data_IF_619978197717
#
_entry.id   IF_619978197717
#
_cell.length_a   1.000
_cell.length_b   1.000
_cell.length_c   1.000
_cell.angle_alpha   90.00
_cell.angle_beta   90.00
_cell.angle_gamma   90.00
#
_symmetry.space_group_name_H-M   'P 1'
#
loop_
_entity.id
_entity.type
_entity.pdbx_description
1 polymer ?
#
# COMPACT_ATOMS: atom_id res chain seq x y z
N UNK A 1 37.43 21.07 -19.36
CA UNK A 1 36.59 21.90 -18.55
C UNK A 1 36.06 20.93 -17.38
N UNK A 2 36.19 21.42 -16.65
CA UNK A 2 35.35 20.60 -15.13
C UNK A 2 34.24 20.53 -14.98
N UNK A 3 33.08 19.85 -15.25
CA UNK A 3 32.24 19.96 -14.94
C UNK A 3 31.82 19.62 -13.26
N UNK A 4 31.49 20.98 -12.98
CA UNK A 4 30.89 20.94 -11.49
C UNK A 4 29.33 20.27 -11.42
N UNK A 5 29.41 19.42 -10.77
CA UNK A 5 28.28 18.53 -10.59
C UNK A 5 27.81 19.23 -9.25
N UNK A 6 26.36 19.84 -9.73
CA UNK A 6 25.75 20.14 -8.74
C UNK A 6 25.26 19.44 -8.12
N UNK A 7 25.60 18.55 -6.82
CA UNK A 7 24.84 17.56 -6.07
C UNK A 7 23.86 18.51 -4.90
N UNK A 8 22.56 18.61 -5.28
CA UNK A 8 21.81 19.27 -4.29
C UNK A 8 21.43 18.00 -2.99
N UNK A 9 22.68 18.64 -1.99
CA UNK A 9 22.46 18.13 -0.67
C UNK A 9 21.21 18.54 -0.48
N UNK A 10 19.93 17.99 -0.20
CA UNK A 10 19.08 18.71 0.50
C UNK A 10 19.43 18.51 1.74
N UNK A 11 18.94 19.03 3.19
CA UNK A 11 19.95 18.99 4.32
C UNK A 11 18.90 17.98 4.65
N UNK A 12 19.42 17.02 5.45
CA UNK A 12 19.22 15.70 6.44
C UNK A 12 18.27 16.66 7.88
N UNK A 13 17.52 17.82 7.67
CA UNK A 13 16.92 18.05 8.95
C UNK A 13 16.32 17.39 9.84
N UNK A 14 16.64 16.83 10.74
CA UNK A 14 16.46 15.96 11.94
C UNK A 14 15.10 16.81 12.44
N UNK A 15 13.83 16.78 12.15
CA UNK A 15 12.78 17.92 12.81
C UNK A 15 11.68 17.21 13.80
N UNK A 16 12.26 17.02 14.92
CA UNK A 16 10.83 16.75 16.04
C UNK A 16 9.15 16.93 15.25
N UNK A 17 8.79 15.84 15.18
CA UNK A 17 7.07 15.97 14.81
C UNK A 17 6.34 16.05 15.91
N UNK A 18 4.82 17.12 16.08
CA UNK A 18 3.59 16.28 16.35
C UNK A 18 2.45 16.16 16.04
N UNK A 19 2.60 16.18 14.50
CA UNK A 19 1.54 15.76 13.93
C UNK A 19 2.15 14.62 12.79
N UNK A 20 2.26 13.73 12.47
CA UNK A 20 2.07 12.39 11.87
C UNK A 20 2.53 11.08 13.20
N UNK A 21 1.75 10.94 13.71
CA UNK A 21 1.94 9.69 15.15
C UNK A 21 1.50 8.82 14.06
N UNK A 22 1.83 8.27 13.06
CA UNK A 22 1.62 6.70 13.18
C UNK A 22 3.43 6.56 13.53
N UNK A 23 3.47 5.46 14.96
CA UNK A 23 4.83 5.14 15.49
C UNK A 23 5.90 4.44 14.87
N UNK A 24 6.74 5.35 14.62
CA UNK A 24 8.07 5.23 14.26
C UNK A 24 9.16 5.95 15.78
N UNK A 25 9.36 4.99 16.36
CA UNK A 25 10.63 5.46 17.29
C UNK A 25 12.02 5.36 16.52
N UNK A 26 13.16 6.64 16.76
CA UNK A 26 14.37 6.93 16.55
C UNK A 26 14.64 5.63 17.38
N UNK A 27 15.67 4.73 16.43
CA UNK A 27 16.73 3.98 17.24
C UNK A 27 18.02 4.46 16.34
N UNK A 28 19.18 4.98 17.62
CA UNK A 28 20.27 5.44 17.31
C UNK A 28 20.95 5.11 18.87
N UNK A 29 21.60 3.98 19.53
CA UNK A 29 22.33 3.79 20.00
C UNK A 29 23.05 2.09 20.08
N UNK A 30 24.71 2.23 19.74
CA UNK A 30 25.32 1.54 19.71
C UNK A 30 25.26 1.27 21.32
N UNK A 31 25.37 -0.24 22.14
CA UNK A 31 25.39 -1.17 22.88
C UNK A 31 26.02 -2.26 22.60
N UNK A 32 27.69 -2.51 23.07
CA UNK A 32 27.79 -3.93 23.11
C UNK A 32 27.75 -4.64 23.83
N UNK A 33 27.05 -5.45 24.16
CA UNK A 33 26.86 -6.60 25.43
C UNK A 33 27.22 -8.07 24.84
N UNK A 34 27.70 -8.85 25.76
CA UNK A 34 28.54 -10.48 26.03
C UNK A 34 27.88 -11.60 25.74
N UNK A 35 28.35 -12.69 25.36
CA UNK A 35 27.04 -13.84 24.50
C UNK A 35 26.65 -14.33 26.04
N UNK A 36 25.62 -14.63 25.94
CA UNK A 36 24.87 -15.37 27.07
C UNK A 36 24.32 -16.64 25.95
N UNK A 37 24.93 -17.87 26.18
CA UNK A 37 24.13 -19.41 25.87
C UNK A 37 23.25 -19.72 26.28
N UNK A 38 21.99 -19.76 25.76
CA UNK A 38 21.00 -20.73 25.76
C UNK A 38 20.06 -21.47 24.67
N UNK A 39 20.26 -22.59 24.36
CA UNK A 39 20.02 -23.44 23.47
C UNK A 39 18.06 -23.65 23.65
N UNK A 40 17.46 -23.20 22.56
CA UNK A 40 16.25 -23.56 22.31
C UNK A 40 16.08 -24.39 21.26
N UNK A 41 15.50 -25.65 21.15
CA UNK A 41 15.16 -26.50 19.80
C UNK A 41 15.03 -25.73 18.52
N UNK A 42 15.52 -26.44 17.79
CA UNK A 42 15.08 -26.10 16.04
C UNK A 42 13.47 -27.03 15.74
N UNK A 43 12.36 -26.75 15.76
CA UNK A 43 11.60 -27.61 14.86
C UNK A 43 11.80 -27.12 13.26
N UNK A 44 12.53 -28.35 12.72
CA UNK A 44 12.82 -28.72 11.27
C UNK A 44 11.87 -28.60 10.31
N UNK A 45 11.85 -28.88 8.92
CA UNK A 45 11.35 -29.62 8.01
C UNK A 45 9.36 -29.09 7.63
N UNK A 46 9.49 -28.85 6.81
CA UNK A 46 9.86 -28.72 5.61
C UNK A 46 8.95 -28.28 4.48
N UNK A 47 9.03 -27.04 3.42
CA UNK A 47 8.05 -26.93 2.27
C UNK A 47 9.20 -26.69 0.80
N UNK A 48 10.10 -28.08 0.22
CA UNK A 48 10.54 -27.70 -1.35
C UNK A 48 10.07 -29.26 -1.85
N UNK A 49 8.76 -28.86 -2.56
CA UNK A 49 8.66 -29.21 -4.07
C UNK A 49 7.00 -29.13 -4.57
N UNK A 50 7.13 -28.69 -5.42
CA UNK A 50 6.04 -29.19 -6.47
C UNK A 50 5.83 -27.69 -7.62
N UNK A 51 6.30 -27.59 -8.69
CA UNK A 51 5.76 -27.35 -9.82
C UNK A 51 6.57 -27.52 -11.30
N UNK A 52 6.26 -28.58 -11.58
CA UNK A 52 6.32 -29.25 -12.86
C UNK A 52 5.33 -28.44 -14.10
N UNK A 53 5.68 -27.17 -14.74
CA UNK A 53 4.51 -26.84 -15.80
C UNK A 53 4.98 -27.68 -16.95
N UNK A 54 3.95 -28.33 -18.10
CA UNK A 54 4.18 -29.07 -19.17
C UNK A 54 4.02 -27.97 -20.29
N UNK A 55 4.77 -27.72 -21.36
CA UNK A 55 5.56 -27.11 -22.43
C UNK A 55 4.44 -28.12 -23.41
N UNK A 56 3.09 -27.12 -24.17
CA UNK A 56 2.60 -27.13 -25.71
C UNK A 56 2.17 -26.22 -26.26
N UNK A 57 2.64 -25.99 -27.25
CA UNK A 57 2.55 -26.05 -28.91
C UNK A 57 0.80 -25.85 -29.29
N UNK A 58 0.60 -24.84 -30.16
CA UNK A 58 1.45 -24.62 -31.68
C UNK A 58 0.50 -23.68 -31.81
N UNK A 59 1.04 -22.32 -33.15
CA UNK A 59 0.57 -22.44 -34.36
C UNK A 59 -1.01 -21.15 -34.40
N UNK A 60 -0.60 -19.60 -34.83
CA UNK A 60 -1.18 -18.90 -35.33
C UNK A 60 0.03 -18.19 -36.08
N UNK A 61 0.75 -18.29 -36.93
CA UNK A 61 1.46 -17.37 -38.06
C UNK A 61 0.45 -16.54 -38.73
N UNK A 62 0.86 -15.29 -38.52
CA UNK A 62 0.09 -13.56 -39.12
C UNK A 62 2.00 -13.25 -39.70
N UNK A 63 2.02 -12.87 -41.09
CA UNK A 63 2.59 -11.91 -41.26
C UNK A 63 3.55 -11.14 -40.81
N UNK A 64 5.12 -11.49 -40.45
CA UNK A 64 6.06 -10.60 -39.59
C UNK A 64 6.75 -10.34 -40.70
N UNK A 65 7.04 -9.33 -40.99
CA UNK A 65 7.33 -8.50 -41.55
C UNK A 65 8.64 -8.37 -41.27
N UNK A 66 9.82 -9.15 -41.51
CA UNK A 66 10.84 -9.32 -40.73
C UNK A 66 12.33 -8.25 -40.86
N UNK A 67 11.96 -7.17 -40.28
CA UNK A 67 12.78 -6.55 -40.21
C UNK A 67 14.21 -6.77 -39.85
N UNK A 68 15.38 -6.39 -40.23
CA UNK A 68 15.89 -6.85 -40.04
C UNK A 68 16.79 -6.61 -38.71
N UNK A 69 17.44 -7.34 -37.69
CA UNK A 69 18.02 -6.57 -36.45
C UNK A 69 19.52 -5.67 -37.16
N UNK A 70 20.11 -6.02 -38.12
CA UNK A 70 20.66 -5.40 -38.74
C UNK A 70 20.17 -3.84 -39.55
N UNK A 71 19.14 -3.75 -40.02
CA UNK A 71 18.26 -2.93 -40.14
C UNK A 71 18.08 -1.87 -39.01
N UNK A 72 17.54 -2.13 -38.45
CA UNK A 72 17.06 -1.91 -37.05
C UNK A 72 17.97 -0.84 -35.87
N UNK A 73 19.38 -1.69 -36.04
CA UNK A 73 20.74 -1.46 -35.49
C UNK A 73 21.10 0.03 -36.20
N UNK A 74 21.21 -0.15 -37.36
CA UNK A 74 21.49 0.87 -38.49
C UNK A 74 20.79 1.90 -38.30
N UNK A 75 19.49 2.02 -38.33
CA UNK A 75 18.56 2.86 -38.25
C UNK A 75 18.86 3.63 -36.87
N UNK A 76 19.16 3.34 -36.00
CA UNK A 76 19.00 3.79 -34.57
C UNK A 76 20.71 4.52 -34.14
N UNK A 77 21.92 3.93 -35.43
CA UNK A 77 23.02 4.37 -35.35
C UNK A 77 23.14 5.50 -36.27
N UNK A 78 22.57 5.57 -37.22
CA UNK A 78 22.44 6.84 -38.24
C UNK A 78 21.63 8.19 -38.00
N UNK A 79 20.43 7.59 -36.79
CA UNK A 79 19.60 8.81 -36.55
C UNK A 79 20.26 8.51 -34.60
N UNK A 80 21.31 8.65 -34.15
CA UNK A 80 22.25 8.87 -32.95
C UNK A 80 21.89 10.47 -33.19
N UNK A 81 20.81 11.03 -32.89
CA UNK A 81 20.33 12.59 -32.61
C UNK A 81 21.59 12.85 -31.93
N UNK A 82 22.07 13.99 -32.32
CA UNK A 82 23.19 14.93 -31.93
C UNK A 82 22.66 15.09 -29.91
N UNK A 83 23.13 15.02 -29.18
CA UNK A 83 22.86 14.84 -27.69
C UNK A 83 22.35 16.71 -27.59
N UNK A 84 20.92 17.12 -27.67
CA UNK A 84 20.57 18.31 -27.08
C UNK A 84 21.55 18.88 -26.49
N UNK A 85 21.77 20.51 -26.87
CA UNK A 85 23.51 20.69 -26.65
C UNK A 85 22.55 21.34 -24.63
N UNK A 86 23.63 21.30 -24.18
CA UNK A 86 23.17 21.29 -22.43
C UNK A 86 22.45 22.18 -21.83
N UNK A 87 21.17 21.75 -21.31
CA UNK A 87 20.39 22.53 -21.08
C UNK A 87 20.91 23.84 -20.03
N UNK A 88 21.11 25.48 -20.34
CA UNK A 88 21.50 25.86 -19.55
C UNK A 88 21.13 26.19 -18.40
N UNK A 89 22.48 26.07 -16.78
CA UNK A 89 21.59 26.46 -16.06
C UNK A 89 20.70 26.98 -15.50
N UNK A 90 19.56 26.83 -14.65
CA UNK A 90 18.65 27.65 -13.57
C UNK A 90 19.01 28.46 -13.62
N UNK A 91 17.87 29.49 -13.43
CA UNK A 91 17.98 30.95 -13.38
C UNK A 91 18.56 31.45 -11.95
N UNK A 92 18.27 32.84 -11.22
CA UNK A 92 18.79 32.84 -10.24
C UNK A 92 16.88 32.89 -9.65
N UNK A 93 16.09 33.74 -10.31
CA UNK A 93 14.77 33.82 -10.31
C UNK A 93 14.00 32.17 -10.86
N UNK A 94 14.36 31.26 -11.29
CA UNK A 94 14.17 29.97 -11.20
C UNK A 94 14.06 29.12 -10.37
N UNK A 95 15.16 29.50 -9.59
CA UNK A 95 15.72 28.89 -8.43
C UNK A 95 14.94 29.46 -7.13
N UNK A 96 14.41 30.51 -6.74
CA UNK A 96 14.20 31.51 -5.80
C UNK A 96 12.79 31.00 -5.65
N UNK A 97 11.71 31.02 -6.94
CA UNK A 97 10.78 30.91 -7.74
C UNK A 97 10.56 28.91 -6.68
N UNK A 98 11.43 27.98 -7.44
CA UNK A 98 11.24 26.59 -6.63
C UNK A 98 11.54 26.50 -5.08
N UNK A 99 12.37 27.41 -4.43
CA UNK A 99 12.63 27.64 -2.99
C UNK A 99 11.19 28.34 -2.30
N UNK A 100 10.83 28.94 -2.62
CA UNK A 100 9.07 29.03 -2.27
C UNK A 100 8.27 28.27 -2.51
N UNK A 101 8.31 27.41 -3.45
CA UNK A 101 7.03 26.22 -3.69
C UNK A 101 7.75 25.60 -2.84
N UNK A 102 8.96 24.76 -2.26
CA UNK A 102 9.26 23.97 -1.45
C UNK A 102 8.79 24.40 -0.20
N UNK A 103 9.58 25.71 0.05
CA UNK A 103 9.43 26.21 1.62
C UNK A 103 8.16 26.14 2.07
N UNK A 104 6.77 26.32 1.23
CA UNK A 104 5.99 26.31 1.13
C UNK A 104 5.27 25.20 1.65
N UNK A 105 5.78 24.11 1.02
CA UNK A 105 4.82 22.51 1.12
C UNK A 105 5.87 22.31 2.00
N UNK A 106 7.11 22.22 2.41
CA UNK A 106 7.85 21.31 3.09
C UNK A 106 7.96 21.95 4.73
N UNK A 107 7.82 23.43 4.48
CA UNK A 107 8.49 24.05 5.75
C UNK A 107 7.26 24.43 6.45
N UNK A 108 6.11 25.49 5.79
CA UNK A 108 5.08 25.56 5.91
C UNK A 108 3.75 25.08 6.45
N UNK A 109 3.97 23.52 5.57
CA UNK A 109 3.09 22.84 5.46
C UNK A 109 1.49 23.04 4.94
N UNK A 110 1.84 24.00 3.91
CA UNK A 110 0.48 24.43 3.15
C UNK A 110 0.59 24.53 1.66
N UNK A 111 -0.50 23.24 1.68
CA UNK A 111 0.03 22.47 0.48
C UNK A 111 -0.87 23.75 -0.69
N UNK A 112 -2.37 24.36 -0.32
CA UNK A 112 -2.71 25.11 -1.57
C UNK A 112 -2.13 26.62 -1.64
N UNK A 113 -1.00 27.10 -0.34
CA UNK A 113 -0.03 27.54 -1.21
C UNK A 113 0.61 27.19 -2.12
N UNK A 114 1.45 25.86 -1.94
CA UNK A 114 2.21 25.32 -2.53
C UNK A 114 1.80 25.09 -4.05
N UNK A 115 0.90 24.54 -4.06
CA UNK A 115 0.33 24.47 -5.90
C UNK A 115 0.40 25.46 -6.73
N UNK A 116 0.26 26.19 -6.60
CA UNK A 116 -0.04 27.52 -7.51
C UNK A 116 1.95 27.40 -7.63
N UNK A 117 3.05 27.61 -6.78
CA UNK A 117 3.57 27.88 -6.83
C UNK A 117 4.63 26.90 -7.66
N UNK A 118 4.41 25.37 -6.94
CA UNK A 118 4.79 24.37 -7.81
C UNK A 118 4.50 24.52 -9.67
N UNK A 119 3.33 25.03 -9.63
CA UNK A 119 2.76 24.97 -11.06
C UNK A 119 3.36 26.02 -12.03
N UNK A 120 3.87 27.00 -11.72
CA UNK A 120 4.66 28.37 -12.02
C UNK A 120 6.23 27.76 -12.25
N UNK A 121 6.89 26.85 -11.04
CA UNK A 121 7.97 26.29 -11.19
C UNK A 121 8.29 25.27 -12.42
N UNK A 122 7.24 24.17 -12.70
CA UNK A 122 6.86 23.40 -13.87
C UNK A 122 7.22 24.26 -15.16
N UNK A 123 6.37 25.09 -15.05
CA UNK A 123 6.43 25.95 -16.32
C UNK A 123 7.70 26.71 -16.83
N UNK A 124 8.41 26.80 -15.81
CA UNK A 124 9.71 27.90 -15.81
C UNK A 124 10.88 26.97 -15.85
N UNK A 125 10.51 25.66 -15.30
CA UNK A 125 11.65 24.54 -15.78
C UNK A 125 11.41 23.85 -17.07
N UNK A 126 10.46 24.22 -17.73
CA UNK A 126 10.48 23.09 -19.20
C UNK A 126 11.45 23.23 -19.88
N UNK A 127 12.41 23.88 -19.82
CA UNK A 127 13.64 23.94 -20.65
C UNK A 127 14.71 23.24 -19.71
N UNK A 128 15.05 22.81 -18.47
CA UNK A 128 15.61 21.58 -17.64
C UNK A 128 15.61 20.08 -18.33
N UNK A 129 16.59 19.44 -17.73
CA UNK A 129 16.70 18.01 -17.85
C UNK A 129 15.62 17.10 -17.61
N UNK A 130 14.88 16.19 -17.88
CA UNK A 130 14.10 15.71 -17.87
C UNK A 130 14.01 15.46 -16.11
N UNK A 131 15.06 14.56 -15.86
CA UNK A 131 15.19 14.16 -14.52
C UNK A 131 14.67 15.17 -13.41
N UNK A 132 15.03 16.43 -13.48
CA UNK A 132 14.76 17.70 -12.80
C UNK A 132 13.18 17.62 -12.97
N UNK A 133 12.88 17.72 -13.98
CA UNK A 133 11.55 17.83 -14.63
C UNK A 133 10.59 16.66 -13.54
N UNK A 134 11.11 15.55 -13.91
CA UNK A 134 10.56 14.44 -12.86
C UNK A 134 10.31 14.76 -11.67
N UNK A 135 11.55 15.03 -10.92
CA UNK A 135 11.21 15.26 -9.37
C UNK A 135 10.19 16.51 -8.99
N UNK A 136 10.04 17.65 -10.04
CA UNK A 136 9.01 18.84 -9.82
C UNK A 136 7.66 18.19 -9.89
N UNK A 137 7.53 17.39 -11.09
CA UNK A 137 6.09 16.31 -10.89
C UNK A 137 5.66 15.59 -10.33
N UNK A 138 6.73 14.97 -9.86
CA UNK A 138 6.41 14.05 -8.15
C UNK A 138 6.14 14.69 -7.02
N UNK A 139 6.63 15.92 -6.71
CA UNK A 139 6.56 16.90 -5.39
C UNK A 139 5.29 17.35 -5.58
N UNK A 140 4.70 17.58 -6.93
CA UNK A 140 3.40 18.55 -7.17
C UNK A 140 2.30 17.46 -7.02
N UNK A 141 2.58 15.95 -7.31
CA UNK A 141 1.72 14.97 -7.25
C UNK A 141 1.75 14.67 -5.91
N UNK A 142 2.66 14.82 -4.75
CA UNK A 142 2.20 14.63 -3.52
C UNK A 142 1.43 15.97 -2.66
N UNK A 143 1.89 17.16 -3.35
CA UNK A 143 1.18 18.39 -2.53
C UNK A 143 -0.19 17.75 -3.85
N UNK A 144 -0.62 17.48 -4.67
CA UNK A 144 -1.98 16.59 -5.17
C UNK A 144 -2.64 15.93 -3.73
N UNK A 145 -1.83 14.89 -3.58
CA UNK A 145 -2.45 13.97 -2.57
C UNK A 145 -2.47 14.70 -0.84
N UNK A 146 -1.83 15.38 -0.76
CA UNK A 146 -2.02 16.21 0.78
C UNK A 146 -3.26 17.03 0.35
N UNK A 147 -3.58 17.46 -0.84
CA UNK A 147 -4.87 18.12 -0.99
C UNK A 147 -6.17 17.06 -1.13
N UNK A 148 -6.13 15.98 -1.52
CA UNK A 148 -7.17 15.09 -1.44
C UNK A 148 -7.58 14.90 -3.57
N UNK A 149 -6.60 15.43 -3.81
CA UNK A 149 -6.95 15.29 -5.59
C UNK A 149 -6.41 14.21 -5.77
N UNK A 150 -6.36 13.28 -5.73
CA UNK A 150 -5.94 11.38 -6.10
C UNK A 150 -5.62 11.21 -7.67
N UNK A 151 -6.69 11.85 -8.50
CA UNK A 151 -6.63 11.77 -9.52
C UNK A 151 -5.40 12.79 -10.22
N UNK A 152 -5.77 13.76 -9.64
CA UNK A 152 -4.68 15.04 -10.49
C UNK A 152 -2.98 14.52 -10.05
N UNK A 153 -2.71 14.05 -8.76
CA UNK A 153 -2.09 13.24 -8.33
C UNK A 153 -1.20 11.95 -8.89
N UNK A 154 -1.92 11.07 -9.75
CA UNK A 154 -2.09 9.78 -10.43
C UNK A 154 -1.52 10.40 -11.80
N UNK A 155 -2.26 11.20 -11.90
CA UNK A 155 -1.80 11.84 -13.44
C UNK A 155 -0.25 12.29 -13.99
N UNK A 156 0.38 13.06 -12.08
CA UNK A 156 1.51 13.63 -12.11
C UNK A 156 2.44 12.73 -11.85
N UNK A 157 2.59 11.77 -10.82
CA UNK A 157 3.93 10.68 -10.87
C UNK A 157 3.35 9.56 -12.48
N UNK A 158 2.42 9.46 -12.99
CA UNK A 158 2.88 9.25 -14.43
C UNK A 158 3.65 10.07 -15.28
N UNK A 159 3.80 11.78 -15.39
CA UNK A 159 4.40 12.06 -16.17
C UNK A 159 6.32 12.24 -15.51
N UNK A 160 6.14 12.28 -14.19
CA UNK A 160 7.46 12.09 -13.59
C UNK A 160 7.88 10.58 -14.11
N UNK A 161 7.22 9.48 -14.13
CA UNK A 161 7.80 8.03 -14.00
C UNK A 161 8.17 8.08 -15.34
N UNK A 162 7.22 9.00 -17.00
CA UNK A 162 7.70 8.60 -18.10
C UNK A 162 8.59 9.34 -18.39
N UNK A 163 9.22 10.69 -17.86
CA UNK A 163 10.43 11.15 -17.82
C UNK A 163 11.28 10.32 -17.00
N UNK A 164 11.21 9.90 -16.08
CA UNK A 164 12.37 8.88 -15.85
C UNK A 164 12.84 8.04 -16.42
N UNK A 165 11.48 7.28 -17.30
CA UNK A 165 11.67 6.69 -18.38
C UNK A 165 12.27 6.39 -19.47
N UNK A 166 12.50 7.75 -19.99
CA UNK A 166 12.97 8.65 -21.35
C UNK A 166 13.86 8.76 -21.18
N UNK A 167 14.77 8.89 -22.53
CA UNK A 167 16.28 9.65 -22.81
C UNK A 167 16.46 11.09 -21.41
N UNK A 168 17.31 10.65 -20.80
CA UNK A 168 17.72 11.44 -19.87
C UNK A 168 17.50 11.00 -18.52
N UNK A 169 16.49 10.20 -18.07
CA UNK A 169 16.00 9.92 -17.30
C UNK A 169 17.07 9.18 -15.87
N UNK A 170 17.83 8.37 -16.85
CA UNK A 170 18.75 7.39 -16.08
C UNK A 170 19.82 8.34 -15.23
N UNK A 171 19.81 10.00 -15.53
CA UNK A 171 20.22 10.88 -14.59
C UNK A 171 18.98 10.70 -12.94
N UNK A 172 18.16 10.90 -13.31
CA UNK A 172 17.45 11.27 -11.87
C UNK A 172 17.95 10.16 -10.74
N UNK A 173 17.77 10.52 -9.61
CA UNK A 173 18.38 9.59 -8.41
C UNK A 173 17.43 8.27 -8.43
N UNK A 174 17.92 7.52 -8.18
CA UNK A 174 17.74 6.19 -8.34
C UNK A 174 16.73 5.84 -7.29
N UNK A 175 16.07 6.61 -6.35
CA UNK A 175 15.55 6.63 -4.91
C UNK A 175 13.90 7.05 -5.17
N UNK A 176 13.91 8.29 -6.80
CA UNK A 176 12.95 8.93 -6.92
C UNK A 176 11.88 7.85 -7.77
N UNK A 177 12.30 6.90 -8.63
CA UNK A 177 11.87 6.16 -9.20
C UNK A 177 11.19 5.10 -8.20
N UNK A 178 11.15 4.88 -6.98
CA UNK A 178 10.44 4.07 -6.19
C UNK A 178 9.45 4.93 -6.14
N UNK A 179 9.77 6.19 -4.97
CA UNK A 179 8.71 6.69 -5.02
C UNK A 179 7.51 7.35 -5.83
N UNK A 180 8.22 8.04 -7.17
CA UNK A 180 7.26 8.04 -7.61
C UNK A 180 5.73 6.84 -7.73
N UNK A 181 6.70 5.54 -7.94
CA UNK A 181 5.45 4.46 -8.28
C UNK A 181 4.62 3.96 -7.13
N UNK A 182 5.25 4.38 -5.89
CA UNK A 182 4.55 4.19 -4.57
C UNK A 182 3.32 5.05 -4.40
N UNK A 183 3.94 6.73 -4.64
CA UNK A 183 2.75 7.52 -4.94
C UNK A 183 1.62 7.58 -5.93
N UNK A 184 1.68 6.79 -7.32
CA UNK A 184 0.89 6.43 -8.01
C UNK A 184 -0.09 5.97 -7.41
N UNK A 185 0.44 4.49 -7.12
CA UNK A 185 -0.14 3.27 -6.70
C UNK A 185 -1.37 3.62 -5.55
N UNK A 186 -1.10 4.30 -4.74
CA UNK A 186 -1.63 5.44 -3.34
C UNK A 186 -2.46 6.52 -4.05
N UNK A 187 -2.34 7.00 -4.88
CA UNK A 187 -3.26 7.83 -5.44
C UNK A 187 -4.44 6.84 -6.68
N UNK A 188 -3.58 6.28 -7.14
CA UNK A 188 -4.62 5.33 -8.09
C UNK A 188 -6.37 4.48 -6.92
N UNK A 189 -5.43 4.11 -5.19
CA UNK A 189 -6.53 3.43 -4.71
C UNK A 189 -6.98 4.61 -3.70
N UNK A 190 -7.00 5.84 -3.49
CA UNK A 190 -7.59 6.97 -3.13
C UNK A 190 -9.06 7.44 -4.19
N UNK A 191 -9.20 6.93 -5.66
CA UNK A 191 -9.83 7.32 -6.02
C UNK A 191 -11.21 7.27 -6.53
N UNK A 192 -12.27 7.64 -6.23
CA UNK A 192 -13.63 7.08 -6.17
C UNK A 192 -14.04 6.21 -7.68
N UNK A 193 -14.71 5.07 -7.26
CA UNK A 193 -15.16 4.04 -8.65
C UNK A 193 -13.24 3.44 -8.62
N UNK A 194 -13.11 2.95 -7.88
CA UNK A 194 -12.31 1.70 -8.42
C UNK A 194 -12.86 1.02 -9.15
N UNK A 195 -11.95 1.18 -10.73
CA UNK A 195 -12.23 -0.53 -11.64
C UNK A 195 -10.74 -1.61 -11.33
N UNK A 196 -11.29 -2.43 -11.52
CA UNK A 196 -10.21 -3.39 -11.84
C UNK A 196 -8.50 -3.44 -12.54
N UNK A 197 -9.25 -2.25 -13.88
CA UNK A 197 -7.74 -2.09 -14.00
C UNK A 197 -6.73 -1.19 -13.24
N UNK A 198 -7.34 0.24 -12.97
CA UNK A 198 -6.70 0.67 -11.94
C UNK A 198 -6.13 -0.09 -10.79
N UNK A 199 -7.03 -0.69 -10.00
CA UNK A 199 -6.50 -1.75 -8.94
C UNK A 199 -5.19 -2.78 -9.50
N UNK A 200 -5.03 -3.35 -10.53
CA UNK A 200 -4.13 -4.42 -11.35
C UNK A 200 -3.18 -2.98 -11.44
N UNK A 201 -3.03 -1.92 -12.05
CA UNK A 201 -2.01 -0.84 -12.10
C UNK A 201 -1.06 -0.26 -11.10
N UNK A 202 -2.09 -0.41 -9.62
CA UNK A 202 -1.59 0.38 -8.66
C UNK A 202 -0.59 -1.07 -7.67
N UNK A 203 -1.20 -2.34 -8.13
CA UNK A 203 -0.95 -3.41 -7.43
C UNK A 203 0.62 -3.73 -8.20
N UNK A 204 1.22 -3.45 -9.75
CA UNK A 204 2.19 -3.39 -10.47
C UNK A 204 3.27 -2.46 -10.00
N UNK A 205 2.47 -1.45 -9.62
CA UNK A 205 3.62 0.29 -8.97
C UNK A 205 3.60 -0.23 -7.23
N UNK A 206 3.00 -0.95 -6.78
CA UNK A 206 3.40 -1.78 -5.53
C UNK A 206 5.10 -2.29 -5.39
N UNK A 207 4.09 -3.84 -6.66
CA UNK A 207 5.66 -4.16 -6.14
C UNK A 207 6.84 -4.00 -7.17
N UNK A 208 6.42 -3.12 -8.03
CA UNK A 208 8.20 -2.89 -8.48
C UNK A 208 8.65 -1.85 -7.79
N UNK A 209 7.87 -0.88 -6.82
CA UNK A 209 8.41 0.11 -5.94
C UNK A 209 9.20 -0.84 -4.47
N UNK A 210 8.83 -1.83 -4.13
CA UNK A 210 8.69 -2.25 -3.38
C UNK A 210 10.34 -3.12 -3.46
N UNK A 211 10.10 -3.77 -4.94
CA UNK A 211 11.56 -4.64 -5.23
C UNK A 211 12.48 -3.31 -5.99
N UNK A 212 12.57 -1.88 -6.06
CA UNK A 212 13.52 -1.27 -6.36
C UNK A 212 13.59 -0.61 -5.00
N UNK A 213 13.51 -0.93 -3.66
CA UNK A 213 13.87 -0.55 -2.62
C UNK A 213 14.41 -1.83 -2.20
N UNK A 214 14.23 -2.62 -1.62
CA UNK A 214 14.73 -4.26 -2.03
C UNK A 214 16.80 -3.69 -2.41
N UNK A 215 17.45 -4.14 -1.53
CA UNK A 215 19.40 -4.62 -2.36
C UNK A 215 19.35 -5.16 -3.47
N UNK A 216 19.58 -4.06 -4.42
CA UNK A 216 20.11 -4.57 -5.74
C UNK A 216 20.95 -5.66 -6.11
N UNK A 217 21.69 -6.35 -5.28
CA UNK A 217 22.60 -7.81 -5.39
C UNK A 217 21.54 -8.44 -5.27
N UNK A 218 20.40 -8.47 -4.30
CA UNK A 218 19.57 -9.92 -4.77
C UNK A 218 19.13 -9.87 -5.86
N UNK A 219 18.28 -11.21 -6.04
CA UNK A 219 17.24 -11.92 -7.04
C UNK A 219 16.29 -10.71 -6.65
N UNK A 220 15.08 -11.24 -8.14
CA UNK A 220 13.95 -9.89 -7.87
C UNK A 220 13.34 -10.56 -6.80
N UNK A 221 12.91 -11.85 -6.39
CA UNK A 221 12.40 -12.20 -5.01
C UNK A 221 12.36 -11.92 -4.01
N UNK A 222 14.09 -12.31 -3.65
CA UNK A 222 14.60 -11.48 -2.46
C UNK A 222 14.77 -10.58 -2.35
N UNK A 223 15.07 -9.49 -3.43
CA UNK A 223 15.03 -8.21 -3.45
C UNK A 223 13.48 -7.60 -2.68
N UNK A 224 12.21 -8.33 -3.35
CA UNK A 224 10.83 -8.02 -3.27
C UNK A 224 10.95 -8.29 -1.54
N UNK A 225 11.09 -9.48 -1.03
CA UNK A 225 11.12 -9.63 0.16
C UNK A 225 11.93 -9.01 1.30
N UNK A 226 13.13 -8.69 0.49
CA UNK A 226 13.78 -7.51 1.64
C UNK A 226 13.14 -5.82 1.44
N UNK A 227 12.45 -5.67 0.27
CA UNK A 227 11.51 -4.31 -0.01
C UNK A 227 10.21 -4.76 1.08
N UNK A 228 9.97 -5.52 1.09
CA UNK A 228 8.90 -6.03 1.94
C UNK A 228 8.87 -5.89 3.68
N UNK A 229 10.39 -6.09 3.82
CA UNK A 229 10.80 -6.39 5.32
C UNK A 229 10.97 -4.30 5.62
N UNK A 230 11.38 -4.14 4.58
CA UNK A 230 11.71 -2.28 5.02
C UNK A 230 10.13 -1.54 4.98
N UNK A 231 9.49 -2.03 4.15
CA UNK A 231 8.10 -0.95 3.69
C UNK A 231 6.89 -1.99 4.07
N UNK A 232 6.76 -2.51 5.26
CA UNK A 232 5.63 -3.42 5.55
C UNK A 232 4.07 -2.91 4.85
N UNK A 233 4.29 -1.24 5.73
CA UNK A 233 2.91 -0.36 5.32
C UNK A 233 2.41 -0.88 3.63
N UNK A 234 3.28 -0.49 2.48
CA UNK A 234 3.75 -0.47 1.39
C UNK A 234 3.13 -2.41 0.73
N UNK A 235 3.23 -2.71 1.79
CA UNK A 235 3.33 -4.13 1.34
C UNK A 235 1.69 -4.49 1.59
N UNK A 236 1.54 -4.56 2.43
CA UNK A 236 -0.36 -4.13 3.16
C UNK A 236 -1.03 -3.84 2.38
N UNK A 237 -0.86 -2.17 1.65
CA UNK A 237 -1.48 -1.23 0.32
C UNK A 237 -1.44 -2.62 -0.65
N UNK A 238 -0.45 -2.78 -1.32
CA UNK A 238 0.20 -3.98 -2.17
C UNK A 238 -0.83 -5.04 -2.25
N UNK A 239 -1.02 -5.83 -0.96
CA UNK A 239 -2.09 -6.69 -0.50
C UNK A 239 -3.37 -6.53 -0.97
N UNK A 240 -3.88 -5.05 -0.43
CA UNK A 240 -5.01 -4.24 -0.85
C UNK A 240 -5.42 -4.32 -2.40
N UNK A 241 -4.51 -4.40 -3.11
CA UNK A 241 -4.73 -3.98 -4.28
C UNK A 241 -4.82 -5.11 -5.11
N UNK A 242 -4.46 -6.40 -4.82
CA UNK A 242 -4.10 -7.56 -5.38
C UNK A 242 -5.47 -7.89 -5.05
N UNK A 243 -6.21 -7.66 -4.00
CA UNK A 243 -7.37 -8.13 -3.40
C UNK A 243 -8.68 -7.33 -4.39
N UNK A 244 -8.53 -6.27 -4.34
CA UNK A 244 -9.67 -5.27 -5.45
C UNK A 244 -9.35 -5.14 -6.71
N UNK A 245 -8.45 -6.08 -7.12
CA UNK A 245 -7.79 -6.48 -8.89
C UNK A 245 -8.69 -8.00 -9.07
N UNK A 246 -8.93 -8.71 -7.86
CA UNK A 246 -9.60 -9.90 -7.66
C UNK A 246 -8.59 -11.22 -8.07
N UNK A 247 -7.58 -10.97 -7.30
CA UNK A 247 -5.92 -11.32 -7.41
C UNK A 247 -5.88 -12.14 -5.54
N UNK A 248 -6.88 -12.71 -5.42
CA UNK A 248 -6.66 -13.04 -3.89
C UNK A 248 -5.86 -14.07 -3.10
N UNK A 249 -5.17 -15.19 -3.96
CA UNK A 249 -4.14 -16.06 -3.51
C UNK A 249 -3.11 -15.29 -3.73
N UNK A 250 -2.99 -14.03 -4.52
CA UNK A 250 -1.74 -13.39 -4.25
C UNK A 250 -1.90 -12.32 -3.29
N UNK A 251 -2.98 -11.79 -3.04
CA UNK A 251 -3.28 -10.98 -1.67
C UNK A 251 -2.73 -11.64 -0.60
N UNK A 252 -3.09 -12.97 -0.40
CA UNK A 252 -2.88 -13.46 0.98
C UNK A 252 -1.65 -13.70 1.02
N UNK A 253 -1.25 -14.17 -0.01
CA UNK A 253 0.45 -14.22 0.15
C UNK A 253 1.06 -13.33 0.57
N UNK A 254 0.60 -12.00 -0.02
CA UNK A 254 1.49 -10.79 0.25
C UNK A 254 1.34 -10.17 1.78
N UNK A 255 -0.44 -10.13 2.24
CA UNK A 255 -0.53 -9.82 3.52
C UNK A 255 0.18 -10.82 4.94
N UNK A 256 0.63 -11.95 4.13
CA UNK A 256 0.92 -13.08 4.72
C UNK A 256 2.58 -12.25 5.40
N UNK A 257 3.36 -11.70 4.08
CA UNK A 257 4.41 -11.31 4.16
C UNK A 257 4.26 -10.21 5.34
N UNK A 258 3.61 -8.97 4.83
CA UNK A 258 3.29 -7.57 5.84
C UNK A 258 3.14 -8.43 7.28
N UNK A 259 2.71 -9.26 7.45
CA UNK A 259 2.05 -9.49 8.84
C UNK A 259 3.51 -9.60 9.22
N UNK A 260 4.37 -10.53 8.85
CA UNK A 260 5.60 -11.18 9.44
C UNK A 260 6.32 -9.77 9.43
N UNK A 261 6.71 -8.99 8.52
CA UNK A 261 7.52 -7.97 8.30
C UNK A 261 6.90 -6.61 9.51
N UNK A 262 5.93 -6.62 9.93
CA UNK A 262 4.94 -6.01 10.76
C UNK A 262 5.69 -6.18 12.30
N UNK A 263 5.27 -7.67 12.36
CA UNK A 263 6.16 -8.25 13.40
C UNK A 263 7.24 -8.25 14.30
N UNK A 264 7.98 -8.38 12.95
CA UNK A 264 10.02 -8.04 12.80
C UNK A 264 10.08 -6.30 13.44
N UNK A 265 8.93 -5.62 13.28
CA UNK A 265 9.46 -4.47 13.71
C UNK A 265 8.58 -3.64 15.02
N UNK A 266 8.01 -4.80 15.38
CA UNK A 266 7.56 -4.43 16.64
C UNK A 266 6.17 -3.57 16.35
N UNK A 267 5.60 -4.03 15.60
CA UNK A 267 4.18 -3.01 14.96
C UNK A 267 3.20 -4.24 15.20
N UNK A 268 3.06 -4.74 16.43
CA UNK A 268 1.83 -5.96 16.64
C UNK A 268 0.38 -6.06 16.04
N UNK A 269 0.17 -4.65 15.96
CA UNK A 269 -1.25 -4.15 15.79
C UNK A 269 -1.98 -4.04 14.31
N UNK A 270 -0.79 -3.79 13.55
CA UNK A 270 -0.52 -4.14 12.12
C UNK A 270 -0.33 -5.06 11.56
N UNK A 271 0.55 -6.39 12.25
CA UNK A 271 0.87 -7.49 12.33
C UNK A 271 -0.26 -8.15 11.81
N UNK A 272 -1.36 -7.90 12.89
CA UNK A 272 -2.23 -8.96 13.77
C UNK A 272 -3.57 -8.34 12.26
N UNK A 273 -3.93 -7.15 12.15
CA UNK A 273 -4.49 -6.85 10.50
C UNK A 273 -4.64 -7.49 9.58
N UNK A 274 -3.13 -7.41 9.25
CA UNK A 274 -2.56 -7.98 8.21
C UNK A 274 -2.74 -9.50 7.95
N UNK A 275 -2.56 -10.34 8.80
CA UNK A 275 -2.96 -11.52 9.39
C UNK A 275 -4.49 -11.96 9.24
N UNK A 276 -5.08 -11.07 9.64
CA UNK A 276 -6.67 -10.91 9.23
C UNK A 276 -7.16 -10.79 7.98
N UNK A 277 -6.46 -10.06 7.28
CA UNK A 277 -6.79 -9.89 6.01
C UNK A 277 -5.95 -11.06 5.12
N UNK A 278 -4.93 -11.57 5.21
CA UNK A 278 -4.72 -12.61 4.81
C UNK A 278 -5.81 -14.05 4.55
N UNK A 279 -6.36 -14.32 5.96
CA UNK A 279 -7.48 -15.04 6.35
C UNK A 279 -8.51 -14.89 5.64
N UNK A 280 -8.66 -13.53 5.26
CA UNK A 280 -9.86 -13.47 4.61
C UNK A 280 -9.75 -13.54 2.84
N UNK A 281 -8.46 -13.22 2.44
CA UNK A 281 -8.20 -12.98 0.91
C UNK A 281 -8.11 -14.46 0.85
N UNK A 282 -7.56 -15.82 1.75
CA UNK A 282 -8.20 -16.82 1.52
C UNK A 282 -9.07 -17.55 1.41
N UNK A 283 -9.98 -17.25 1.83
CA UNK A 283 -11.23 -17.54 2.34
C UNK A 283 -12.50 -17.18 1.06
N UNK A 284 -11.67 -16.21 0.34
CA UNK A 284 -12.19 -15.12 -1.34
C UNK A 284 -11.65 -16.33 -1.79
N UNK A 285 -10.00 -16.88 -2.40
CA UNK A 285 -9.67 -17.68 -3.25
C UNK A 285 -10.45 -18.99 -3.14
N UNK A 286 -10.80 -19.54 -2.01
CA UNK A 286 -11.49 -21.08 -1.64
C UNK A 286 -12.90 -21.21 -2.34
N UNK A 287 -12.13 -22.00 -3.34
CA UNK A 287 -13.47 -22.49 -4.69
C UNK A 287 -14.51 -23.32 -3.81
N UNK A 288 -14.80 -23.53 -2.66
CA UNK A 288 -15.71 -24.21 -1.81
C UNK A 288 -15.14 -25.46 -0.98
N UNK A 289 -14.67 -26.61 -1.33
CA UNK A 289 -14.16 -27.86 -0.88
C UNK A 289 -12.82 -27.68 -0.11
N UNK A 290 -11.88 -26.65 -0.54
CA UNK A 290 -10.57 -26.11 0.62
C UNK A 290 -10.76 -25.35 1.06
N UNK A 291 -11.61 -25.59 1.92
CA UNK A 291 -11.80 -23.96 3.19
C UNK A 291 -10.65 -24.41 4.33
N UNK A 292 -9.80 -25.20 4.14
CA UNK A 292 -9.04 -25.54 5.86
C UNK A 292 -8.27 -24.25 5.67
N UNK A 293 -7.28 -24.05 5.18
CA UNK A 293 -6.37 -23.11 4.98
C UNK A 293 -6.29 -21.53 5.46
N UNK A 294 -7.98 -21.40 4.68
CA UNK A 294 -8.65 -20.04 5.36
C UNK A 294 -9.08 -19.87 6.53
N UNK A 295 -9.57 -21.29 6.77
CA UNK A 295 -10.25 -21.30 8.66
C UNK A 295 -9.17 -21.60 9.61
N UNK A 296 -8.10 -21.88 8.95
CA UNK A 296 -7.47 -22.51 10.33
C UNK A 296 -6.28 -20.73 10.19
N UNK A 297 -6.28 -20.48 9.37
CA UNK A 297 -5.91 -18.92 9.16
C UNK A 297 -6.23 -18.04 9.98
N UNK A 298 -7.67 -18.23 9.51
CA UNK A 298 -9.13 -17.01 10.83
C UNK A 298 -8.40 -17.49 11.76
N UNK A 299 -9.07 -18.12 12.45
CA UNK A 299 -8.71 -19.14 13.64
C UNK A 299 -7.39 -18.33 14.43
N UNK A 300 -6.54 -18.61 13.75
CA UNK A 300 -4.64 -18.26 14.37
C UNK A 300 -5.07 -16.99 14.43
N UNK A 301 -5.23 -15.75 13.28
CA UNK A 301 -5.15 -14.46 13.46
C UNK A 301 -6.40 -14.26 14.73
N UNK A 302 -7.62 -14.44 14.64
CA UNK A 302 -8.57 -13.81 15.42
C UNK A 302 -8.49 -14.14 17.45
N UNK A 303 -7.66 -15.38 17.45
CA UNK A 303 -6.93 -16.02 18.50
C UNK A 303 -5.55 -14.71 19.15
N UNK A 304 -4.75 -13.78 18.11
CA UNK A 304 -3.88 -13.18 18.12
C UNK A 304 -4.61 -11.89 18.53
N UNK A 305 -5.88 -11.56 18.25
CA UNK A 305 -6.88 -9.87 18.61
C UNK A 305 -5.98 -9.84 19.98
N UNK A 306 -6.21 -10.58 20.75
CA UNK A 306 -6.34 -9.87 22.48
C UNK A 306 -4.93 -9.77 23.08
N UNK A 307 -3.87 -10.44 22.31
CA UNK A 307 -2.14 -10.10 22.46
C UNK A 307 -1.87 -8.85 22.42
N UNK A 308 -2.98 -8.13 21.55
CA UNK A 308 -2.12 -6.72 20.87
C UNK A 308 -2.33 -5.84 22.32
N UNK A 309 -1.62 -4.83 22.50
CA UNK A 309 -1.66 -3.87 23.80
C UNK A 309 -1.52 -2.48 23.03
N UNK A 310 -2.17 -1.42 23.45
CA UNK A 310 -1.32 0.23 23.60
C UNK A 310 -2.28 1.10 24.00
N UNK A 311 -2.02 2.19 23.83
CA UNK A 311 -2.63 3.48 24.38
C UNK A 311 -3.06 4.03 23.11
N UNK A 312 -3.40 3.50 22.24
CA UNK A 312 -3.92 3.87 20.40
C UNK A 312 -5.17 3.62 20.90
N UNK A 313 -6.48 3.84 21.38
CA UNK A 313 -7.49 3.37 21.38
C UNK A 313 -8.07 3.14 20.34
N UNK A 314 -7.54 4.15 19.30
CA UNK A 314 -8.14 3.91 17.76
C UNK A 314 -7.77 3.20 17.14
N UNK A 315 -6.84 2.73 17.58
CA UNK A 315 -5.57 1.80 16.83
C UNK A 315 -6.61 0.46 17.05
N UNK A 316 -6.83 0.22 18.29
CA UNK A 316 -6.89 -0.97 19.25
C UNK A 316 -8.19 -1.11 18.05
N UNK A 317 -9.30 0.25 18.50
CA UNK A 317 -11.07 0.01 17.40
C UNK A 317 -10.91 -0.92 16.22
N UNK A 318 -9.79 -0.44 15.55
CA UNK A 318 -9.58 -0.57 14.15
C UNK A 318 -9.28 -2.33 14.26
N UNK A 319 -8.12 -2.39 15.07
CA UNK A 319 -7.86 -4.27 14.96
C UNK A 319 -9.37 -4.98 15.34
N UNK A 320 -10.04 -4.55 16.30
CA UNK A 320 -11.29 -5.28 16.79
C UNK A 320 -12.35 -5.19 15.61
N UNK A 321 -12.28 -4.31 15.07
CA UNK A 321 -13.18 -3.73 13.99
C UNK A 321 -13.02 -5.23 12.92
N UNK A 322 -11.55 -5.02 12.52
CA UNK A 322 -11.11 -5.61 11.61
C UNK A 322 -11.38 -7.06 12.14
N UNK A 323 -11.10 -7.92 13.56
CA UNK A 323 -11.76 -9.54 13.72
C UNK A 323 -13.00 -9.37 13.54
N UNK A 324 -13.61 -8.51 13.50
CA UNK A 324 -15.66 -8.45 13.56
C UNK A 324 -15.41 -8.68 12.15
N UNK A 325 -14.89 -8.24 11.11
CA UNK A 325 -14.88 -8.64 9.42
C UNK A 325 -14.09 -10.20 9.14
N UNK A 326 -13.29 -10.59 9.99
CA UNK A 326 -12.52 -11.80 9.89
C UNK A 326 -13.36 -12.70 10.38
N UNK A 327 -14.45 -12.89 11.37
CA UNK A 327 -15.68 -13.65 11.96
C UNK A 327 -16.25 -13.50 10.73
N UNK A 328 -17.03 -12.61 10.64
CA UNK A 328 -17.81 -12.69 9.12
C UNK A 328 -17.79 -13.00 7.94
N UNK A 329 -16.36 -13.26 7.59
CA UNK A 329 -15.41 -13.96 6.75
C UNK A 329 -15.94 -15.62 7.22
N UNK A 330 -14.91 -15.34 8.59
CA UNK A 330 -15.36 -17.12 8.60
C UNK A 330 -16.56 -18.06 8.71
N UNK A 331 -17.09 -17.29 9.79
CA UNK A 331 -18.82 -17.29 9.84
C UNK A 331 -19.21 -18.28 7.71
N UNK A 332 -19.39 -17.32 7.15
CA UNK A 332 -19.32 -17.52 5.74
C UNK A 332 -19.07 -18.78 5.42
N UNK A 333 -17.48 -19.25 5.19
CA UNK A 333 -17.12 -20.16 4.77
C UNK A 333 -17.26 -21.45 5.60
N UNK A 334 -17.24 -21.29 7.15
CA UNK A 334 -17.85 -22.50 7.60
C UNK A 334 -19.70 -22.95 7.26
N UNK A 335 -20.40 -21.97 7.46
CA UNK A 335 -21.43 -22.24 6.36
C UNK A 335 -22.11 -22.95 5.39
N UNK A 336 -20.99 -22.68 4.38
CA UNK A 336 -20.96 -23.00 3.47
C UNK A 336 -20.23 -24.32 3.19
N UNK A 337 -19.36 -24.66 4.21
CA UNK A 337 -18.90 -25.96 4.36
C UNK A 337 -19.73 -27.33 5.35
N UNK A 338 -21.10 -26.78 5.13
CA UNK A 338 -21.78 -27.54 6.27
C UNK A 338 -21.74 -27.64 7.41
N UNK A 339 -20.75 -26.77 8.24
CA UNK A 339 -20.44 -26.88 9.29
C UNK A 339 -21.28 -25.55 10.13
N UNK A 340 -22.54 -25.62 10.00
CA UNK A 340 -23.43 -24.70 10.30
C UNK A 340 -23.19 -23.97 11.52
N UNK A 341 -23.07 -24.60 12.80
CA UNK A 341 -23.03 -24.70 14.41
C UNK A 341 -21.71 -23.99 14.73
N UNK A 342 -20.68 -24.02 14.18
CA UNK A 342 -19.63 -22.76 14.06
C UNK A 342 -19.66 -21.82 13.17
N UNK A 343 -20.05 -22.36 12.08
CA UNK A 343 -20.38 -20.89 11.39
C UNK A 343 -21.53 -19.75 12.70
N UNK A 344 -22.76 -20.52 12.89
CA UNK A 344 -23.31 -19.29 13.35
C UNK A 344 -22.73 -18.60 15.00
N UNK A 345 -21.88 -19.59 15.33
CA UNK A 345 -21.35 -19.16 16.21
C UNK A 345 -20.58 -17.72 16.37
N UNK A 346 -19.56 -18.11 14.99
CA UNK A 346 -18.90 -16.92 14.40
C UNK A 346 -19.51 -15.44 14.28
N UNK A 347 -20.74 -16.42 13.67
CA UNK A 347 -21.69 -14.90 12.98
C UNK A 347 -21.92 -14.08 14.45
N UNK A 348 -22.63 -15.11 15.85
CA UNK A 348 -22.79 -13.76 16.91
C UNK A 348 -21.85 -13.34 17.29
N UNK A 349 -20.25 -14.22 17.77
CA UNK A 349 -19.18 -13.82 18.11
C UNK A 349 -18.86 -11.79 17.65
N UNK A 350 -19.09 -12.18 16.06
CA UNK A 350 -18.83 -10.87 15.15
C UNK A 350 -19.85 -9.60 15.27
N UNK A 351 -20.93 -9.71 15.44
CA UNK A 351 -21.89 -9.28 15.60
C UNK A 351 -22.05 -8.72 17.19
N UNK A 352 -21.96 -9.61 18.03
CA UNK A 352 -21.52 -8.60 19.44
C UNK A 352 -20.33 -8.34 19.71
N UNK A 353 -19.59 -8.41 18.71
CA UNK A 353 -18.15 -7.37 18.57
C UNK A 353 -18.39 -6.15 17.84
N UNK A 354 -18.78 -6.11 17.11
CA UNK A 354 -19.69 -4.82 16.32
C UNK A 354 -20.11 -4.21 17.56
N UNK A 355 -21.33 -4.44 18.11
CA UNK A 355 -22.19 -4.08 19.28
C UNK A 355 -21.13 -3.37 20.00
N UNK A 356 -20.29 -4.20 20.75
CA UNK A 356 -19.68 -3.56 21.86
C UNK A 356 -18.17 -2.20 21.32
N UNK A 357 -18.04 -2.31 20.01
CA UNK A 357 -17.51 -1.53 19.19
C UNK A 357 -18.24 0.05 19.30
N UNK A 358 -19.42 -0.14 18.71
CA UNK A 358 -20.22 0.93 18.70
C UNK A 358 -20.40 1.55 20.35
N UNK A 359 -20.95 0.50 21.48
CA UNK A 359 -21.01 1.03 22.83
C UNK A 359 -19.70 1.89 23.20
N UNK A 360 -18.53 1.38 23.38
CA UNK A 360 -17.37 2.09 23.67
C UNK A 360 -16.91 3.19 23.37
N UNK A 361 -17.31 3.27 21.94
CA UNK A 361 -17.20 4.89 21.10
C UNK A 361 -18.18 5.37 21.34
N UNK A 362 -20.15 5.31 21.50
CA UNK A 362 -20.24 6.49 22.35
C UNK A 362 -20.29 6.46 23.70
N UNK A 363 -19.79 5.43 24.33
CA UNK A 363 -19.21 5.77 25.67
C UNK A 363 -18.19 6.80 25.85
N UNK A 364 -17.11 6.63 25.31
CA UNK A 364 -15.98 7.97 24.64
C UNK A 364 -16.83 9.06 24.67
N UNK A 365 -17.66 9.08 23.67
CA UNK A 365 -18.53 10.40 23.27
C UNK A 365 -19.31 10.84 24.28
N UNK A 366 -19.68 10.39 24.99
CA UNK A 366 -20.47 10.86 26.05
C UNK A 366 -19.76 11.91 27.29
N UNK A 367 -17.86 11.23 27.60
CA UNK A 367 -17.35 11.64 27.93
C UNK A 367 -16.81 12.69 27.58
N UNK A 368 -16.38 12.84 26.13
CA UNK A 368 -15.52 13.97 25.66
C UNK A 368 -16.71 15.18 25.56
N UNK A 369 -18.03 14.54 25.14
CA UNK A 369 -19.07 15.67 25.21
C UNK A 369 -19.65 16.90 26.92
N UNK A 370 -19.01 15.55 27.82
CA UNK A 370 -18.96 16.47 29.27
C UNK A 370 -17.81 16.79 29.51
N UNK A 371 -16.68 16.75 29.02
CA UNK A 371 -15.50 17.44 29.10
C UNK A 371 -15.68 18.61 28.12
N UNK A 372 -16.49 18.84 27.10
CA UNK A 372 -16.40 19.54 26.48
C UNK A 372 -15.46 19.84 25.27
N UNK A 373 -14.73 18.85 24.89
CA UNK A 373 -14.50 18.32 23.81
C UNK A 373 -15.36 18.14 22.82
N UNK A 374 -14.72 19.29 21.57
CA UNK A 374 -15.89 19.22 20.13
C UNK A 374 -15.84 17.89 19.94
N UNK A 375 -16.41 17.26 18.49
CA UNK A 375 -16.49 16.50 17.83
C UNK A 375 -15.19 16.02 16.77
N UNK A 376 -14.75 14.87 17.20
CA UNK A 376 -13.29 14.55 15.65
C UNK A 376 -14.00 15.52 14.83
N UNK A 377 -13.45 16.37 13.97
CA UNK A 377 -14.06 16.49 12.29
C UNK A 377 -13.90 14.84 11.99
N UNK A 378 -14.79 14.23 10.77
CA UNK A 378 -14.98 13.55 10.45
C UNK A 378 -13.94 13.92 8.76
N UNK A 379 -12.70 13.62 9.03
CA UNK A 379 -11.71 13.51 7.85
C UNK A 379 -12.03 12.45 7.18
N UNK A 380 -12.37 13.32 5.92
CA UNK A 380 -12.25 12.26 4.63
C UNK A 380 -10.99 11.23 4.61
N UNK A 381 -10.39 9.74 4.84
CA UNK A 381 -9.49 9.45 4.83
C UNK A 381 -9.22 9.24 3.32
N UNK A 382 -7.94 9.28 2.86
CA UNK A 382 -7.39 8.56 1.35
C UNK A 382 -7.93 7.22 1.15
N UNK A 383 -8.42 6.75 1.90
CA UNK A 383 -8.63 5.11 1.72
C UNK A 383 -7.51 3.83 1.35
N UNK A 384 -6.26 4.78 1.39
CA UNK A 384 -5.17 3.58 1.07
C UNK A 384 -4.22 2.98 2.36
N UNK A 385 -4.61 3.98 3.19
CA UNK A 385 -3.53 3.24 4.81
C UNK A 385 -4.03 2.28 5.41
N UNK A 386 -3.71 1.50 6.27
CA UNK A 386 -3.59 0.65 7.11
C UNK A 386 -4.71 1.27 8.47
N UNK A 387 -4.03 2.39 8.52
CA UNK A 387 -5.28 3.19 9.04
C UNK A 387 -6.12 4.26 9.30
N UNK A 388 -6.85 3.52 7.39
CA UNK A 388 -7.84 3.91 6.83
C UNK A 388 -8.68 2.95 6.96
N UNK A 389 -8.19 1.82 7.41
CA UNK A 389 -9.66 0.93 7.73
C UNK A 389 -10.92 1.28 8.57
N UNK A 390 -12.21 0.77 8.82
CA UNK A 390 -13.16 0.99 9.08
C UNK A 390 -13.17 1.10 10.97
N UNK A 391 -13.38 2.21 11.19
CA UNK A 391 -13.36 1.73 13.14
C UNK A 391 -14.64 1.70 13.39
N UNK A 392 -14.59 2.33 14.65
CA UNK A 392 -16.49 2.17 15.35
C UNK A 392 -17.21 2.64 14.74
N UNK A 393 -18.80 2.62 14.86
CA UNK A 393 -19.77 2.84 13.60
C UNK A 393 -19.53 2.68 12.18
N UNK A 394 -18.39 2.80 11.80
CA UNK A 394 -18.13 2.81 10.52
C UNK A 394 -18.44 1.19 9.98
N UNK A 395 -18.73 0.27 11.01
CA UNK A 395 -18.75 -1.14 10.56
C UNK A 395 -19.92 -1.96 11.52
N UNK A 396 -20.78 -1.83 11.09
CA UNK A 396 -21.63 -2.83 12.47
C UNK A 396 -22.30 -4.27 11.67
N UNK A 397 -23.32 -5.30 12.51
CA UNK A 397 -23.52 -6.32 11.71
C UNK A 397 -24.44 -6.33 10.78
N UNK A 398 -25.22 -5.34 11.06
CA UNK A 398 -26.51 -5.05 9.72
C UNK A 398 -25.38 -4.05 8.39
N UNK A 399 -24.09 -3.80 8.40
CA UNK A 399 -23.95 -3.78 7.02
C UNK A 399 -23.62 -4.45 6.49
N UNK A 400 -23.25 -5.40 6.84
CA UNK A 400 -22.77 -7.09 6.32
C UNK A 400 -23.82 -7.33 5.23
N UNK A 401 -25.57 -6.54 5.25
CA UNK A 401 -26.53 -6.63 4.97
C UNK A 401 -26.90 -6.12 3.31
N UNK A 402 -25.87 -5.43 3.37
CA UNK A 402 -26.07 -4.48 2.18
C UNK A 402 -24.38 -4.31 1.65
N UNK A 403 -24.98 -5.17 0.28
CA UNK A 403 -24.24 -5.30 -0.82
C UNK A 403 -22.98 -4.31 -1.26
N UNK A 404 -23.68 -2.95 -1.08
CA UNK A 404 -22.43 -2.03 -2.13
C UNK A 404 -21.76 -1.89 -0.58
N UNK A 405 -21.80 -1.82 0.54
CA UNK A 405 -20.77 -2.03 1.88
C UNK A 405 -19.83 -2.90 1.65
N UNK A 406 -20.21 -4.29 1.32
CA UNK A 406 -19.54 -5.16 1.39
C UNK A 406 -18.47 -5.13 -0.02
N UNK A 407 -18.87 -4.31 -1.08
CA UNK A 407 -18.32 -4.26 -2.92
C UNK A 407 -17.45 -2.92 -2.48
N UNK A 408 -18.30 -1.88 -1.83
CA UNK A 408 -17.51 -0.62 -2.11
C UNK A 408 -16.58 -0.29 -0.86
N UNK A 409 -16.32 -0.79 0.85
CA UNK A 409 -15.87 -0.55 1.40
C UNK A 409 -15.21 -1.54 1.99
N UNK A 410 -15.28 -2.97 1.65
CA UNK A 410 -14.69 -4.10 2.10
C UNK A 410 -13.75 -4.68 0.81
N UNK A 411 -14.66 -4.13 -0.37
CA UNK A 411 -13.77 -5.07 -1.67
C UNK A 411 -13.63 -6.46 -1.93
N UNK A 412 -14.54 -6.87 -1.19
CA UNK A 412 -14.73 -8.77 -1.12
C UNK A 412 -15.31 -8.93 -2.32
N UNK A 413 -14.49 -10.23 -2.74
CA UNK A 413 -15.16 -11.17 -4.40
C UNK A 413 -16.98 -11.32 -4.26
N UNK A 414 -17.22 -11.30 -5.15
CA UNK A 414 -18.84 -11.38 -4.92
C UNK A 414 -19.27 -13.35 -4.93
N UNK A 415 -18.06 -13.82 -4.55
CA UNK A 415 -18.10 -15.28 -4.43
C UNK A 415 -18.49 -15.57 -2.32
N UNK A 416 -17.38 -14.44 -2.13
CA UNK A 416 -17.59 -14.23 -0.55
C UNK A 416 -18.46 -13.38 -0.39
N UNK A 417 -19.43 -12.52 -1.01
CA UNK A 417 -20.39 -11.76 -0.56
C UNK A 417 -21.66 -12.61 -0.56
N UNK A 418 -22.07 -13.23 -1.61
CA UNK A 418 -22.76 -14.30 -1.88
C UNK A 418 -22.91 -15.22 -0.64
N UNK A 419 -21.95 -15.58 -0.84
CA UNK A 419 -21.56 -16.77 1.32
C UNK A 419 -22.25 -16.01 2.30
N UNK A 420 -21.94 -14.63 2.86
CA UNK A 420 -22.08 -14.22 3.52
C UNK A 420 -23.69 -12.96 3.37
N UNK A 421 -24.22 -12.88 2.23
CA UNK A 421 -25.64 -13.18 2.17
C UNK A 421 -26.88 -13.98 2.43
N UNK A 422 -26.33 -15.17 1.80
CA UNK A 422 -26.93 -16.33 2.32
C UNK A 422 -26.79 -16.43 3.32
N UNK A 423 -26.36 -16.19 4.33
CA UNK A 423 -25.58 -16.68 6.19
C UNK A 423 -26.49 -16.02 6.39
N UNK A 424 -27.27 -13.79 6.30
CA UNK A 424 -27.91 -13.50 6.84
C UNK A 424 -29.35 -13.75 6.58
N UNK A 425 -29.72 -14.27 5.71
CA UNK A 425 -31.00 -15.04 5.04
C UNK A 425 -31.48 -15.68 6.21
N UNK A 426 -30.74 -16.45 7.16
CA UNK A 426 -31.26 -17.84 7.71
C UNK A 426 -31.65 -17.00 8.97
N UNK A 427 -31.30 -16.46 9.47
CA UNK A 427 -32.66 -15.54 10.96
C UNK A 427 -33.91 -15.81 10.64
#
# INVERSE_FOLDING_TARGET
MSSQRMAFLAPLISVDQPFLRSSALPMISNAIHPPVTEAVPTVGAAFDTLWNIPKGSTDRMTDTHISSPLSDGISSWILAEADPPPAAPPTEAEITSLREAFGAFFGERNPQKALPLLTNALQSFERQPPDERAALYRVRGDCYMALQLPREAADDYGRCLGLMDGIGGEKADPSERPLARLGRARALRSGTGLDEKRNTQAAEDYRVALTLTGNDDLEEEERLADGVSKNPYAAWEWGMSLRASGSYEDAARTHGRAARAFEDVGDHAAAVVSALDRGIDLAAASSGTDVKDARDALKAAILSTPTVKGDDIALLQRVVAKEGEARMALASILWAANDKSDGEKEFFDACATFDQLDADADARDKVAQKTGAMPKPLISNLGYSIDDILGAREVGCSSFKRESFLTEKLQWPDVLQEKVLKLEKLK
#
